data_IF_025609524224
#
_entry.id   IF_025609524224
#
_cell.length_a   1.000
_cell.length_b   1.000
_cell.length_c   1.000
_cell.angle_alpha   90.00
_cell.angle_beta   90.00
_cell.angle_gamma   90.00
#
_symmetry.space_group_name_H-M   'P 1'
#
loop_
_entity.id
_entity.type
_entity.pdbx_description
1 polymer ?
#
# COMPACT_ATOMS: atom_id res chain seq x y z
N UNK A 1 -2.93 -21.01 6.42
CA UNK A 1 -4.74 -20.70 5.65
C UNK A 1 -5.37 -19.31 6.54
N UNK A 2 -5.73 -18.51 5.18
CA UNK A 2 -6.32 -17.50 5.47
C UNK A 2 -7.95 -17.87 4.85
N UNK A 3 -8.76 -17.36 6.48
CA UNK A 3 -9.89 -17.33 6.34
C UNK A 3 -10.74 -15.99 5.26
N UNK A 4 -11.74 -16.47 4.46
CA UNK A 4 -12.51 -15.35 4.14
C UNK A 4 -13.55 -15.80 4.32
N UNK A 5 -14.32 -14.17 4.83
CA UNK A 5 -15.63 -14.13 5.22
C UNK A 5 -16.30 -13.23 4.27
N UNK A 6 -17.60 -13.45 3.64
CA UNK A 6 -18.28 -12.56 2.67
C UNK A 6 -19.22 -12.19 3.73
N UNK A 7 -19.47 -10.34 4.01
CA UNK A 7 -20.15 -9.90 4.65
C UNK A 7 -21.12 -8.35 3.83
N UNK A 8 -22.22 -8.15 4.20
CA UNK A 8 -22.74 -6.57 3.70
C UNK A 8 -22.60 -5.84 4.69
N UNK A 9 -22.34 -6.22 6.08
CA UNK A 9 -21.90 -5.20 7.12
C UNK A 9 -21.40 -4.32 7.45
N UNK A 10 -20.28 -4.62 6.80
CA UNK A 10 -18.81 -3.85 6.52
C UNK A 10 -19.09 -2.84 6.08
N UNK A 11 -18.57 -1.63 6.43
CA UNK A 11 -18.50 -0.02 6.15
C UNK A 11 -17.44 -0.24 4.86
N UNK A 12 -16.28 -0.46 5.60
CA UNK A 12 -15.36 -0.67 4.56
C UNK A 12 -15.39 -1.60 3.43
N UNK A 13 -14.95 -1.62 1.93
CA UNK A 13 -15.39 -2.75 1.15
C UNK A 13 -14.39 -3.96 1.36
N UNK A 14 -13.36 -4.00 2.13
CA UNK A 14 -12.48 -5.34 2.71
C UNK A 14 -11.92 -4.50 4.24
N UNK A 15 -11.80 -5.59 4.67
CA UNK A 15 -10.91 -5.76 5.78
C UNK A 15 -10.39 -6.91 5.99
N UNK A 16 -8.33 -7.20 6.10
CA UNK A 16 -7.80 -7.86 7.20
C UNK A 16 -7.57 -8.04 8.24
N UNK A 17 -7.82 -8.97 8.91
CA UNK A 17 -7.83 -9.01 10.43
C UNK A 17 -7.13 -10.47 10.79
N UNK A 18 -6.54 -10.04 12.16
CA UNK A 18 -6.44 -11.18 12.79
C UNK A 18 -7.41 -11.81 13.84
N UNK A 19 -8.38 -12.94 13.76
CA UNK A 19 -9.44 -13.80 14.61
C UNK A 19 -9.03 -14.73 14.81
N UNK A 20 -8.55 -15.20 16.42
CA UNK A 20 -8.59 -16.00 16.53
C UNK A 20 -7.43 -16.72 16.07
N UNK A 21 -6.28 -16.20 16.55
CA UNK A 21 -4.91 -16.62 15.41
C UNK A 21 -4.76 -17.04 14.22
N UNK A 22 -6.10 -16.58 13.59
CA UNK A 22 -6.23 -16.83 12.04
C UNK A 22 -6.57 -15.52 11.53
N UNK A 23 -5.51 -14.99 10.10
CA UNK A 23 -5.53 -13.69 9.48
C UNK A 23 -7.14 -14.74 8.44
N UNK A 24 -7.88 -13.74 9.13
CA UNK A 24 -9.21 -13.39 8.31
C UNK A 24 -9.47 -11.99 7.58
N UNK A 25 -9.77 -11.89 6.00
CA UNK A 25 -10.57 -11.37 4.87
C UNK A 25 -11.67 -10.81 4.78
N UNK A 26 -12.32 -10.44 5.34
CA UNK A 26 -13.61 -10.11 5.35
C UNK A 26 -14.01 -9.15 3.86
N UNK A 27 -15.16 -9.32 3.16
CA UNK A 27 -15.03 -8.53 2.38
C UNK A 27 -16.38 -8.00 1.98
N UNK A 28 -16.89 -6.83 1.72
CA UNK A 28 -18.57 -6.56 1.68
C UNK A 28 -18.61 -6.79 -0.03
N UNK A 29 -19.86 -7.45 -0.23
CA UNK A 29 -20.66 -8.17 -1.38
C UNK A 29 -20.74 -6.77 -2.38
N UNK A 30 -21.62 -6.44 -1.67
CA UNK A 30 -22.57 -4.92 -2.05
C UNK A 30 -21.41 -3.79 -3.19
N UNK A 31 -20.26 -4.33 -3.22
CA UNK A 31 -19.05 -3.32 -3.42
C UNK A 31 -18.59 -4.49 -4.68
N UNK A 32 -18.18 -5.21 -4.69
CA UNK A 32 -17.52 -6.66 -4.85
C UNK A 32 -17.52 -6.61 -6.61
N UNK A 33 -16.52 -5.45 -6.72
CA UNK A 33 -16.48 -5.68 -8.15
C UNK A 33 -15.14 -6.42 -9.05
N UNK A 34 -15.07 -7.26 -9.89
CA UNK A 34 -13.75 -8.29 -10.41
C UNK A 34 -12.45 -7.85 -10.39
N UNK A 35 -12.12 -6.91 -11.09
CA UNK A 35 -10.93 -5.74 -11.03
C UNK A 35 -10.57 -5.20 -9.65
N UNK A 36 -11.58 -4.90 -8.74
CA UNK A 36 -10.96 -4.44 -7.61
C UNK A 36 -10.95 -5.49 -6.76
N UNK A 37 -11.89 -6.99 -6.60
CA UNK A 37 -11.89 -7.84 -5.56
C UNK A 37 -9.79 -8.80 -5.94
N UNK A 38 -9.58 -8.94 -7.54
CA UNK A 38 -8.56 -9.31 -7.61
C UNK A 38 -6.98 -8.37 -7.09
N UNK A 39 -6.93 -7.01 -7.41
CA UNK A 39 -6.31 -5.86 -7.09
C UNK A 39 -6.08 -6.15 -5.54
N UNK A 40 -7.41 -5.84 -4.77
CA UNK A 40 -7.38 -6.19 -3.08
C UNK A 40 -6.57 -7.64 -2.49
N UNK A 41 -6.79 -8.95 -3.76
CA UNK A 41 -6.53 -10.13 -3.25
C UNK A 41 -4.41 -9.72 -3.66
N UNK A 42 -4.20 -9.14 -4.29
CA UNK A 42 -2.70 -9.05 -4.50
C UNK A 42 -2.45 -8.06 -3.55
N UNK A 43 -3.01 -6.79 -3.13
CA UNK A 43 -2.68 -6.14 -1.60
C UNK A 43 -2.31 -6.93 -0.81
N UNK A 44 -3.72 -7.62 -0.06
CA UNK A 44 -4.05 -8.51 0.96
C UNK A 44 -2.89 -9.84 1.56
N UNK A 45 -3.41 -10.39 0.24
CA UNK A 45 -2.29 -11.69 0.14
C UNK A 45 -1.20 -11.83 -0.34
N UNK A 46 -1.25 -10.93 -1.61
CA UNK A 46 -0.05 -11.24 -2.69
C UNK A 46 1.36 -10.35 -2.26
N UNK A 47 0.81 -9.39 -1.04
CA UNK A 47 1.75 -8.43 -0.21
C UNK A 47 1.84 -8.92 0.90
N UNK A 48 1.33 -8.22 1.48
CA UNK A 48 0.94 -8.31 3.25
C UNK A 48 1.28 -9.38 3.47
N UNK A 49 0.27 -10.42 3.23
CA UNK A 49 0.54 -11.82 3.96
C UNK A 49 1.74 -12.62 3.40
N UNK A 50 1.78 -12.94 1.91
CA UNK A 50 3.41 -13.10 2.13
C UNK A 50 4.71 -12.48 2.59
N UNK A 51 4.62 -11.42 2.53
CA UNK A 51 5.89 -10.88 3.04
C UNK A 51 5.59 -11.09 5.07
N UNK A 52 4.61 -11.03 5.29
CA UNK A 52 4.73 -11.37 6.80
C UNK A 52 5.08 -12.43 7.21
N UNK A 53 4.60 -14.12 6.29
CA UNK A 53 5.26 -14.71 6.47
C UNK A 53 7.07 -15.41 6.12
N UNK A 54 7.08 -14.69 5.03
CA UNK A 54 8.99 -14.53 4.85
C UNK A 54 9.24 -13.94 6.58
N UNK A 55 8.68 -12.69 6.61
CA UNK A 55 9.61 -11.74 7.61
C UNK A 55 9.04 -12.69 9.29
N UNK A 56 8.43 -13.45 9.32
CA UNK A 56 8.43 -14.62 10.64
C UNK A 56 9.37 -15.91 10.48
N UNK A 57 10.46 -15.76 9.56
CA UNK A 57 11.51 -16.82 9.41
C UNK A 57 12.73 -15.60 9.88
N UNK A 58 12.94 -14.42 9.40
CA UNK A 58 13.71 -13.76 9.13
C UNK A 58 14.41 -12.98 10.74
N UNK A 59 15.95 -13.04 10.80
CA UNK A 59 16.55 -13.03 12.14
C UNK A 59 15.44 -11.42 13.23
N UNK A 60 15.23 -10.41 11.83
CA UNK A 60 14.45 -9.11 12.05
C UNK A 60 12.58 -9.47 12.25
N UNK A 61 12.41 -10.23 12.33
CA UNK A 61 10.70 -10.54 12.62
C UNK A 61 10.78 -10.30 14.20
N UNK A 62 11.37 -9.66 15.28
CA UNK A 62 10.88 -8.95 16.39
C UNK A 62 11.30 -7.74 15.99
N UNK A 63 10.84 -6.82 17.38
CA UNK A 63 11.39 -5.68 17.22
C UNK A 63 12.59 -5.67 17.92
N UNK A 64 13.57 -6.42 18.80
CA UNK A 64 14.94 -6.44 19.04
C UNK A 64 15.62 -6.83 17.65
N UNK A 65 15.21 -8.26 17.01
CA UNK A 65 16.59 -8.38 15.74
C UNK A 65 15.75 -6.87 15.02
N UNK A 66 14.52 -6.05 14.65
CA UNK A 66 14.62 -5.14 13.98
C UNK A 66 15.94 -3.93 14.13
N UNK A 67 16.22 -3.62 15.51
CA UNK A 67 17.03 -2.79 16.41
C UNK A 67 18.25 -2.98 15.58
N UNK A 68 18.80 -4.72 16.00
CA UNK A 68 20.47 -5.41 15.82
C UNK A 68 20.77 -5.13 14.85
N UNK A 69 19.54 -5.29 13.69
CA UNK A 69 19.67 -4.77 12.14
C UNK A 69 19.91 -3.33 12.03
N UNK A 70 19.69 -2.45 12.53
CA UNK A 70 19.38 -1.01 12.43
C UNK A 70 18.33 -0.90 11.30
N UNK A 71 17.47 -1.77 10.79
CA UNK A 71 16.50 -1.25 9.82
C UNK A 71 15.93 -0.39 9.90
N UNK A 72 15.56 0.22 8.51
CA UNK A 72 14.80 0.91 7.97
C UNK A 72 13.15 0.88 8.19
N UNK A 73 11.96 2.35 8.58
CA UNK A 73 10.82 2.03 7.82
C UNK A 73 10.71 1.43 6.84
N UNK A 74 10.06 -0.09 7.63
CA UNK A 74 9.31 -0.62 6.20
C UNK A 74 8.42 -0.18 5.69
N UNK A 75 7.37 0.77 6.13
CA UNK A 75 6.16 0.90 6.08
C UNK A 75 5.66 2.09 4.90
N UNK A 76 6.51 2.51 4.45
CA UNK A 76 6.75 3.04 2.93
C UNK A 76 6.98 2.16 1.68
N UNK A 77 7.87 0.90 2.46
CA UNK A 77 7.91 -0.10 1.01
C UNK A 77 6.69 -1.04 0.87
N UNK A 78 5.94 -1.45 2.28
CA UNK A 78 5.29 -2.27 2.97
C UNK A 78 3.86 -1.84 1.92
N UNK A 79 3.24 -0.53 2.16
CA UNK A 79 2.04 -0.03 1.15
C UNK A 79 2.30 0.44 -0.03
N UNK A 80 3.23 0.67 -0.12
CA UNK A 80 3.90 1.44 -1.70
C UNK A 80 4.09 -0.50 -2.81
N UNK A 81 4.40 -0.98 -2.46
CA UNK A 81 4.34 -2.43 -3.12
C UNK A 81 3.11 -2.80 -3.03
N UNK A 82 2.08 -2.42 -2.00
CA UNK A 82 0.43 -3.40 -1.97
C UNK A 82 -0.22 -2.70 -2.91
N UNK A 83 -0.24 -1.16 -2.71
CA UNK A 83 -0.81 -0.20 -3.93
C UNK A 83 -0.01 -0.74 -5.27
N UNK A 84 0.69 -0.52 -5.44
CA UNK A 84 1.47 -0.98 -6.54
C UNK A 84 0.57 -2.04 -7.40
N UNK A 85 0.51 -3.16 -6.09
CA UNK A 85 0.27 -4.76 -6.98
C UNK A 85 -1.47 -4.73 -7.05
N UNK A 86 -1.98 -3.52 -6.01
CA UNK A 86 -3.63 -3.35 -6.77
C UNK A 86 -3.95 -3.33 -7.78
N UNK A 87 -2.88 -2.06 -8.80
CA UNK A 87 -3.43 -1.65 -10.04
C UNK A 87 -2.60 -2.69 -11.06
N UNK A 88 -1.64 -3.57 -10.59
CA UNK A 88 -0.67 -4.21 -11.56
C UNK A 88 -1.36 -4.50 -13.15
N UNK A 89 -2.42 -4.99 -13.21
CA UNK A 89 -2.86 -5.60 -14.48
C UNK A 89 -4.20 -5.07 -14.77
N UNK A 90 -4.52 -3.74 -14.30
CA UNK A 90 -5.69 -3.17 -14.68
C UNK A 90 -4.98 -2.61 -16.19
N UNK A 91 -6.35 -2.20 -16.73
CA UNK A 91 -5.79 -1.85 -18.37
C UNK A 91 -5.69 -0.17 -18.44
N UNK A 92 -6.14 0.37 -17.46
CA UNK A 92 -5.62 1.70 -17.24
C UNK A 92 -5.05 1.62 -15.63
N UNK A 93 -3.98 1.76 -15.23
CA UNK A 93 -3.69 1.71 -14.11
C UNK A 93 -3.40 2.84 -13.26
N UNK A 94 -4.64 3.79 -13.18
CA UNK A 94 -4.40 5.06 -12.16
C UNK A 94 -3.74 4.55 -11.07
N UNK A 95 -3.08 5.94 -10.86
CA UNK A 95 -2.87 6.39 -9.04
C UNK A 95 -3.76 7.62 -8.40
N UNK A 96 -4.43 7.87 -9.07
CA UNK A 96 -5.65 8.45 -8.90
C UNK A 96 -6.20 8.66 -7.16
N UNK A 97 -6.41 7.10 -7.19
CA UNK A 97 -6.81 6.93 -5.71
C UNK A 97 -5.95 7.14 -4.42
N UNK A 98 -4.38 6.75 -4.80
CA UNK A 98 -4.10 7.00 -3.66
C UNK A 98 -3.62 8.53 -3.99
N UNK A 99 -3.05 9.60 -5.25
CA UNK A 99 -2.85 10.51 -4.75
C UNK A 99 -4.26 11.48 -4.55
N UNK A 100 -5.35 11.24 -4.69
CA UNK A 100 -6.68 11.74 -3.89
C UNK A 100 -6.39 11.45 -2.54
N UNK A 101 -6.08 9.89 -1.61
CA UNK A 101 -5.66 9.99 -0.51
C UNK A 101 -4.73 10.92 -0.12
N UNK A 102 -3.43 11.20 -0.65
CA UNK A 102 -2.77 11.79 -0.07
C UNK A 102 -3.08 13.27 -0.01
N UNK A 103 -3.52 13.95 -1.17
CA UNK A 103 -4.41 15.37 -1.28
C UNK A 103 -5.25 15.96 0.11
N UNK A 104 -6.26 14.39 0.45
CA UNK A 104 -7.19 14.57 0.86
C UNK A 104 -6.82 14.93 2.59
N UNK A 105 -5.51 14.04 3.22
CA UNK A 105 -4.70 13.95 4.45
C UNK A 105 -3.81 15.34 4.72
N UNK A 106 -3.01 15.88 3.42
CA UNK A 106 -2.88 16.92 3.39
C UNK A 106 -3.47 18.13 3.56
N UNK A 107 -5.26 18.34 2.89
CA UNK A 107 -6.25 19.48 2.95
C UNK A 107 -6.68 19.42 4.19
N UNK A 108 -6.98 18.01 4.89
CA UNK A 108 -7.68 17.71 6.12
C UNK A 108 -6.92 18.62 7.26
N UNK A 109 -5.22 18.62 6.98
CA UNK A 109 -4.54 18.53 8.08
C UNK A 109 -4.87 20.75 8.07
N UNK A 110 -5.26 21.43 7.27
CA UNK A 110 -5.27 22.62 7.47
C UNK A 110 -6.95 23.40 7.57
N UNK A 111 -8.27 22.55 6.65
CA UNK A 111 -9.52 22.30 6.62
C UNK A 111 -10.70 21.70 7.55
N UNK A 112 -11.84 22.15 8.36
CA UNK A 112 -12.70 21.65 9.11
C UNK A 112 -13.07 20.50 8.31
N UNK A 113 -13.47 19.23 8.99
CA UNK A 113 -14.58 18.22 8.51
C UNK A 113 -15.40 18.65 6.84
N UNK A 114 -16.43 19.52 7.66
CA UNK A 114 -17.35 20.24 6.39
C UNK A 114 -16.55 20.97 4.94
N UNK A 115 -15.68 22.12 5.62
CA UNK A 115 -14.73 22.22 4.39
C UNK A 115 -13.79 21.35 3.73
N UNK A 116 -13.21 20.57 4.43
CA UNK A 116 -13.09 19.43 3.64
C UNK A 116 -14.09 18.65 2.65
N UNK A 117 -15.17 18.51 2.99
CA UNK A 117 -15.84 17.90 2.18
C UNK A 117 -16.21 18.39 0.56
N UNK A 118 -16.45 20.08 1.06
CA UNK A 118 -17.18 21.04 0.01
C UNK A 118 -15.29 21.01 -0.74
N UNK A 119 -14.14 21.34 -0.31
CA UNK A 119 -12.78 21.14 -1.32
C UNK A 119 -12.87 20.06 -2.19
N UNK A 120 -13.50 18.33 -1.77
CA UNK A 120 -13.18 17.60 -2.71
C UNK A 120 -14.12 17.27 -3.93
N UNK A 121 -15.38 18.06 -3.70
CA UNK A 121 -16.04 18.28 -4.95
C UNK A 121 -15.69 18.45 -5.84
N UNK A 122 -14.18 19.38 -6.21
CA UNK A 122 -13.52 19.13 -7.24
C UNK A 122 -13.14 18.13 -8.04
N UNK A 123 -13.10 16.83 -7.26
CA UNK A 123 -12.61 16.03 -7.80
C UNK A 123 -13.47 14.69 -7.29
N UNK A 124 -14.25 14.72 -6.39
CA UNK A 124 -15.20 13.83 -6.11
C UNK A 124 -16.84 14.33 -6.31
N UNK A 125 -17.31 13.81 -7.37
CA UNK A 125 -18.56 14.46 -7.26
C UNK A 125 -20.00 13.60 -6.13
N UNK A 126 -19.58 12.42 -6.07
CA UNK A 126 -20.19 11.86 -5.14
C UNK A 126 -20.45 11.70 -3.44
N UNK A 127 -21.77 12.44 -3.01
CA UNK A 127 -21.76 12.94 -1.73
C UNK A 127 -21.12 11.41 -0.56
N UNK A 128 -21.51 10.75 -0.81
CA UNK A 128 -21.13 9.29 -0.05
C UNK A 128 -19.29 8.95 -0.19
N UNK A 129 -19.23 8.98 -1.18
CA UNK A 129 -17.34 8.42 -2.04
C UNK A 129 -17.11 9.67 -0.55
N UNK A 130 -17.14 10.80 -1.21
CA UNK A 130 -16.48 12.44 -0.30
C UNK A 130 -16.23 12.13 1.51
N UNK A 131 -17.62 11.89 1.82
CA UNK A 131 -17.64 11.78 2.98
C UNK A 131 -17.06 10.29 3.42
N UNK A 132 -16.80 9.34 2.92
CA UNK A 132 -15.87 8.38 3.15
C UNK A 132 -14.46 9.06 3.37
N UNK A 133 -13.75 9.49 2.56
CA UNK A 133 -12.33 10.16 2.26
C UNK A 133 -12.37 11.27 3.37
N UNK A 134 -13.31 11.97 3.86
CA UNK A 134 -13.51 13.05 5.11
C UNK A 134 -13.09 11.99 5.91
N UNK A 135 -14.37 11.35 6.57
CA UNK A 135 -14.07 10.50 8.04
C UNK A 135 -12.46 9.84 7.64
N UNK A 136 -11.85 9.15 6.86
CA UNK A 136 -11.07 8.67 6.55
C UNK A 136 -9.78 9.33 7.09
N UNK A 137 -9.89 10.53 6.74
CA UNK A 137 -8.63 11.54 7.35
C UNK A 137 -9.01 12.12 8.47
N UNK A 138 -10.07 12.24 8.82
CA UNK A 138 -10.52 13.15 10.05
C UNK A 138 -10.65 12.22 11.35
N UNK A 139 -10.75 10.44 11.25
CA UNK A 139 -11.05 9.83 12.05
C UNK A 139 -10.10 9.84 13.70
N UNK A 140 -10.68 9.69 14.59
CA UNK A 140 -10.04 9.95 16.17
C UNK A 140 -9.87 11.52 16.39
N UNK A 141 -10.33 12.24 15.77
CA UNK A 141 -10.05 13.88 16.33
C UNK A 141 -11.88 13.46 17.18
N UNK A 142 -11.99 14.70 18.14
CA UNK A 142 -12.49 14.94 18.78
C UNK A 142 -13.60 16.25 18.78
N UNK A 143 -13.11 17.37 18.24
CA UNK A 143 -13.56 17.92 17.54
C UNK A 143 -13.23 18.25 15.99
N UNK A 144 -13.76 17.79 14.75
CA UNK A 144 -13.06 17.80 13.63
C UNK A 144 -13.89 18.88 13.13
N UNK A 145 -14.10 20.34 13.75
CA UNK A 145 -14.52 21.68 13.40
C UNK A 145 -12.81 21.93 13.05
N UNK A 146 -11.85 21.44 13.65
CA UNK A 146 -11.10 22.16 13.74
C UNK A 146 -9.80 21.60 12.86
N UNK A 147 -8.97 21.97 12.41
CA UNK A 147 -7.52 21.57 11.49
C UNK A 147 -7.23 20.25 11.95
N UNK A 148 -6.40 19.34 11.45
CA UNK A 148 -5.73 18.32 11.60
C UNK A 148 -6.21 17.03 10.86
N UNK A 149 -5.45 15.68 11.02
CA UNK A 149 -5.30 14.56 10.22
C UNK A 149 -5.16 13.49 10.61
N UNK A 150 -5.37 11.70 10.58
CA UNK A 150 -4.62 10.70 10.68
C UNK A 150 -4.33 10.38 9.08
N UNK A 151 -2.69 10.79 9.44
CA UNK A 151 -2.13 10.75 8.44
C UNK A 151 -1.57 9.64 7.56
N UNK A 152 -2.28 8.38 8.12
CA UNK A 152 -1.64 7.03 7.56
C UNK A 152 -1.81 7.03 5.95
N UNK A 153 -2.48 7.38 5.59
CA UNK A 153 -2.86 7.16 4.19
C UNK A 153 -1.77 8.02 3.34
N UNK A 154 -1.58 9.41 3.43
CA UNK A 154 -0.47 9.48 2.61
C UNK A 154 1.26 8.94 2.07
N UNK A 155 1.30 7.44 3.33
CA UNK A 155 1.94 6.67 2.80
C UNK A 155 1.93 5.85 1.29
N UNK A 156 0.64 5.54 1.46
CA UNK A 156 0.32 4.92 -0.31
C UNK A 156 0.68 5.35 -1.20
N UNK A 157 0.96 6.83 -1.44
CA UNK A 157 1.39 7.57 -2.66
C UNK A 157 2.90 7.49 -2.29
N UNK A 158 3.25 7.95 -1.64
CA UNK A 158 5.03 8.19 -0.99
C UNK A 158 6.27 6.92 -1.42
N UNK A 159 5.00 6.00 -1.13
CA UNK A 159 5.48 4.47 -1.12
C UNK A 159 5.54 4.15 -2.47
N UNK A 160 4.55 3.97 -3.27
CA UNK A 160 4.65 4.03 -4.60
C UNK A 160 5.48 4.54 -5.50
N UNK A 161 5.90 6.45 -5.41
CA UNK A 161 6.88 6.82 -5.82
C UNK A 161 8.18 6.47 -5.90
N UNK A 162 8.39 6.46 -4.39
CA UNK A 162 9.43 5.59 -3.54
C UNK A 162 10.06 4.42 -4.32
N UNK A 163 9.47 3.19 -4.56
CA UNK A 163 9.49 1.75 -5.40
C UNK A 163 9.49 2.28 -7.15
N UNK A 164 8.50 2.75 -7.42
CA UNK A 164 8.91 3.79 -9.31
C UNK A 164 10.14 3.73 -9.75
N UNK A 165 10.85 4.87 -8.52
CA UNK A 165 12.33 5.95 -8.64
C UNK A 165 13.17 4.54 -8.98
N UNK A 166 13.04 3.65 -7.78
CA UNK A 166 14.30 2.73 -7.74
C UNK A 166 13.74 0.96 -8.20
N UNK A 167 12.73 1.17 -9.60
CA UNK A 167 12.41 -0.07 -9.53
C UNK A 167 12.97 -0.38 -10.68
N UNK A 168 13.97 0.02 -11.22
CA UNK A 168 15.24 -0.44 -12.00
C UNK A 168 16.55 -1.16 -11.32
N UNK A 169 16.69 -0.74 -9.79
CA UNK A 169 17.69 -1.01 -9.15
C UNK A 169 17.25 -2.08 -7.90
N UNK A 170 16.08 -1.98 -7.70
CA UNK A 170 15.00 -2.97 -7.07
C UNK A 170 15.31 -4.66 -6.68
N UNK A 171 16.05 -5.07 -6.23
CA UNK A 171 16.20 -6.81 -6.54
C UNK A 171 14.66 -7.25 -5.94
N UNK A 172 13.41 -7.58 -6.54
CA UNK A 172 12.34 -7.61 -6.05
C UNK A 172 11.87 -8.88 -5.89
N UNK A 173 12.04 -9.90 -6.07
CA UNK A 173 12.55 -11.23 -6.12
C UNK A 173 12.99 -11.56 -4.11
N UNK A 174 14.66 -10.42 -3.84
CA UNK A 174 15.02 -10.83 -2.47
C UNK A 174 14.57 -10.08 -1.68
N UNK A 175 13.83 -8.61 -2.28
CA UNK A 175 12.82 -8.15 -1.35
C UNK A 175 11.54 -8.79 -1.18
N UNK A 176 10.74 -9.61 -1.52
CA UNK A 176 9.86 -10.50 -1.33
C UNK A 176 10.22 -11.27 -0.51
N UNK A 177 11.26 -11.89 -0.75
CA UNK A 177 11.80 -13.26 0.32
C UNK A 177 12.19 -12.71 1.32
N UNK A 178 12.80 -11.56 1.94
CA UNK A 178 13.42 -10.79 3.04
C UNK A 178 12.21 -10.44 3.80
N UNK A 179 11.19 -10.64 3.44
CA UNK A 179 10.15 -10.15 3.78
C UNK A 179 9.51 -8.39 4.53
N UNK A 180 9.22 -7.76 5.76
CA UNK A 180 8.73 -6.89 5.99
C UNK A 180 10.12 -5.69 6.31
N UNK A 181 10.68 -5.24 5.47
CA UNK A 181 12.47 -4.67 5.29
C UNK A 181 11.77 -3.71 4.29
N UNK A 182 12.37 -2.23 4.62
CA UNK A 182 12.77 -1.08 3.57
C UNK A 182 13.31 -2.17 2.13
N UNK A 183 12.81 -1.65 0.73
CA UNK A 183 14.05 -1.83 -0.30
C UNK A 183 15.25 -1.44 -0.36
N UNK A 184 15.30 -0.49 0.79
CA UNK A 184 16.94 0.16 1.11
C UNK A 184 17.84 -0.75 1.55
N UNK A 185 17.18 -1.30 2.35
CA UNK A 185 18.19 -2.41 3.10
C UNK A 185 18.23 -3.64 2.36
N UNK A 186 18.09 -3.51 1.75
CA UNK A 186 18.16 -5.31 0.56
C UNK A 186 19.21 -5.67 0.21
N UNK A 187 20.03 -5.25 -0.02
CA UNK A 187 21.64 -5.29 -0.92
C UNK A 187 22.11 -5.86 1.09
N UNK A 188 21.91 -5.06 1.72
CA UNK A 188 22.73 -5.03 3.06
C UNK A 188 21.99 -6.24 3.70
N UNK A 189 21.01 -6.67 3.60
CA UNK A 189 20.62 -8.23 4.56
C UNK A 189 20.71 -8.91 3.63
N UNK A 190 20.90 -9.24 2.12
CA UNK A 190 21.40 -10.08 1.33
C UNK A 190 22.13 -11.26 2.14
N UNK A 191 22.88 -10.97 3.00
CA UNK A 191 24.20 -12.06 3.43
C UNK A 191 23.32 -12.57 4.72
N UNK A 192 22.41 -11.74 5.54
CA UNK A 192 21.82 -12.17 6.68
C UNK A 192 20.34 -12.89 6.67
N UNK A 193 19.47 -12.83 5.46
CA UNK A 193 18.69 -13.18 5.24
C UNK A 193 18.19 -14.56 5.24
N UNK A 194 17.37 -15.96 5.55
CA UNK A 194 16.72 -16.89 5.17
C UNK A 194 15.94 -16.64 4.09
N UNK A 195 16.40 -16.99 2.91
CA UNK A 195 16.10 -17.50 1.76
C UNK A 195 15.24 -18.58 1.43
N UNK A 196 15.90 -20.00 1.96
CA UNK A 196 15.21 -21.25 2.30
C UNK A 196 13.73 -20.62 2.19
N UNK A 197 12.99 -21.36 0.79
CA UNK A 197 11.37 -21.51 1.18
C UNK A 197 10.88 -20.64 1.29
N UNK A 198 11.95 -19.16 0.57
CA UNK A 198 11.08 -17.82 0.88
C UNK A 198 9.62 -18.09 -0.52
N UNK A 199 8.47 -17.60 -0.11
CA UNK A 199 7.24 -17.38 -0.89
C UNK A 199 7.41 -16.21 -2.07
N UNK A 200 7.58 -16.31 -3.63
CA UNK A 200 7.72 -15.44 -3.94
C UNK A 200 5.89 -15.56 -4.54
N UNK A 201 5.25 -13.88 -4.70
CA UNK A 201 4.18 -13.83 -5.02
C UNK A 201 3.68 -13.76 -6.95
N UNK A 202 2.72 -15.13 -7.07
CA UNK A 202 2.68 -15.58 -8.79
C UNK A 202 2.95 -14.63 -9.88
N UNK A 203 2.54 -13.50 -9.50
CA UNK A 203 2.45 -12.38 -10.38
C UNK A 203 4.09 -11.94 -10.52
N UNK A 204 5.10 -11.89 -9.94
CA UNK A 204 6.53 -11.40 -9.89
C UNK A 204 7.29 -12.77 -10.04
N UNK A 205 6.77 -14.20 -9.94
CA UNK A 205 7.66 -15.14 -11.25
C UNK A 205 8.03 -15.00 -12.44
N UNK A 206 7.28 -14.15 -13.03
CA UNK A 206 7.89 -13.66 -14.70
C UNK A 206 8.23 -12.11 -14.32
N UNK A 207 9.63 -12.04 -14.18
CA UNK A 207 10.31 -10.70 -13.13
C UNK A 207 10.00 -9.74 -14.54
N UNK A 208 10.14 -10.22 -16.02
CA UNK A 208 10.20 -9.71 -17.31
C UNK A 208 8.82 -9.34 -17.07
N UNK A 209 7.65 -9.65 -17.16
CA UNK A 209 6.27 -9.37 -17.51
C UNK A 209 5.84 -7.95 -15.55
N UNK A 210 6.44 -8.36 -15.22
CA UNK A 210 6.37 -7.77 -13.53
C UNK A 210 6.71 -6.73 -13.95
N UNK A 211 8.12 -6.26 -13.99
CA UNK A 211 8.94 -5.00 -14.62
C UNK A 211 8.09 -4.21 -16.01
N UNK A 212 7.56 -5.00 -16.77
CA UNK A 212 6.33 -4.15 -17.96
C UNK A 212 5.48 -3.81 -17.27
N UNK A 213 5.11 -4.69 -16.19
CA UNK A 213 3.54 -3.51 -15.81
C UNK A 213 4.22 -2.27 -14.92
N UNK A 214 5.07 -2.56 -14.16
CA UNK A 214 5.75 -1.36 -13.56
C UNK A 214 5.76 0.05 -14.52
N UNK A 215 6.78 -0.39 -15.47
CA UNK A 215 6.72 0.69 -16.42
C UNK A 215 5.43 0.96 -17.55
N UNK A 216 4.43 0.39 -17.61
CA UNK A 216 3.17 0.59 -17.74
C UNK A 216 2.38 1.66 -16.88
N UNK A 217 2.64 1.46 -15.86
CA UNK A 217 2.38 2.29 -14.22
C UNK A 217 2.73 3.77 -14.37
N UNK A 218 4.41 3.76 -15.27
CA UNK A 218 4.79 5.01 -15.18
C UNK A 218 4.28 5.83 -15.85
N UNK A 219 4.41 4.85 -17.36
CA UNK A 219 3.87 5.54 -18.86
C UNK A 219 2.46 6.35 -18.45
N UNK A 220 1.29 5.09 -18.52
CA UNK A 220 0.17 5.31 -18.07
C UNK A 220 -0.20 6.59 -17.23
N UNK A 221 0.95 7.11 -16.07
CA UNK A 221 0.67 8.06 -14.94
C UNK A 221 1.26 9.37 -15.86
N UNK A 222 1.96 9.73 -16.92
CA UNK A 222 2.72 10.54 -16.99
C UNK A 222 3.72 10.50 -16.33
N UNK A 223 4.51 9.63 -15.45
CA UNK A 223 5.54 9.84 -14.72
C UNK A 223 6.88 9.42 -15.56
N UNK A 224 7.72 10.73 -15.05
CA UNK A 224 9.18 10.30 -15.41
C UNK A 224 10.35 9.85 -14.53
N UNK A 225 11.45 10.07 -15.63
CA UNK A 225 12.35 9.39 -14.34
C UNK A 225 12.97 11.05 -13.69
N UNK A 226 12.83 11.77 -14.25
CA UNK A 226 13.11 13.68 -13.99
C UNK A 226 12.56 13.79 -12.91
N UNK A 227 10.63 13.34 -13.18
CA UNK A 227 10.19 13.90 -12.02
C UNK A 227 9.86 13.24 -10.68
N UNK A 228 10.60 11.85 -10.95
CA UNK A 228 10.78 11.05 -9.45
C UNK A 228 11.56 11.17 -8.98
N UNK A 229 12.50 11.94 -9.51
CA UNK A 229 14.18 12.45 -8.79
C UNK A 229 13.63 13.61 -8.13
N UNK A 230 13.11 14.72 -8.67
CA UNK A 230 12.33 15.28 -7.76
C UNK A 230 11.50 15.59 -7.11
N UNK A 231 10.49 14.65 -7.29
CA UNK A 231 9.32 14.55 -6.49
C UNK A 231 9.45 13.84 -4.78
N UNK A 232 10.95 13.27 -4.63
CA UNK A 232 11.23 12.78 -3.79
C UNK A 232 12.45 13.19 -2.96
N UNK A 233 12.99 13.45 -1.60
CA UNK A 233 13.85 14.23 -1.16
C UNK A 233 15.15 12.77 -1.19
N UNK A 234 15.79 13.36 -1.25
CA UNK A 234 17.12 12.30 -1.39
C UNK A 234 17.63 11.49 0.09
#
# INVERSE_FOLDING_TARGET
QVVVQLTDDLLSQAVMMVEDSRPTLAINLAGARQHWLEGMLRHEIGTHYIRGVNNTRQPWHSSEGRKQYSLKPANPTEEGLASLHSVLFRKQPFLWRAALLYYTIERASRLSFSALFQDLEQYVQDAGVRWEYCVRAKRGQTDTSQPGCFSKDQVYLDGILRILRHRQTIDFPLLAALGKVSYEDVNRLKKFGVLEKARIPHFMQDLERYMKQLDHIVTTNGLNEEELEQLLPD
#
